data_IF_106218726268
#
_entry.id   IF_106218726268
#
_cell.length_a   1.000
_cell.length_b   1.000
_cell.length_c   1.000
_cell.angle_alpha   90.00
_cell.angle_beta   90.00
_cell.angle_gamma   90.00
#
_symmetry.space_group_name_H-M   'P 1'
#
loop_
_entity.id
_entity.type
_entity.pdbx_description
1 polymer ?
#
# COMPACT_ATOMS: atom_id res chain seq x y z
N UNK A 1 39.19 -6.94 -4.78
CA UNK A 1 39.20 -6.32 -6.20
C UNK A 1 37.86 -5.57 -6.05
N UNK A 2 37.43 -5.21 -6.89
CA UNK A 2 36.74 -4.01 -7.20
C UNK A 2 36.32 -5.03 -8.39
N UNK A 3 34.78 -4.86 -8.48
CA UNK A 3 34.06 -5.65 -9.85
C UNK A 3 33.82 -4.00 -10.21
N UNK A 4 34.19 -3.59 -11.14
CA UNK A 4 33.11 -2.87 -11.97
C UNK A 4 32.63 -3.03 -12.94
N UNK A 5 31.14 -3.37 -12.56
CA UNK A 5 30.22 -3.10 -14.06
C UNK A 5 29.98 -2.34 -14.52
N UNK A 6 30.59 -1.78 -15.29
CA UNK A 6 30.49 -1.36 -16.42
C UNK A 6 29.11 -1.54 -16.87
N UNK A 7 27.70 -0.42 -16.95
CA UNK A 7 26.33 -0.64 -16.85
C UNK A 7 26.31 0.43 -18.17
N UNK A 8 26.47 -0.26 -19.19
CA UNK A 8 25.85 0.29 -20.45
C UNK A 8 24.95 1.72 -20.10
N UNK A 9 25.38 2.73 -20.77
CA UNK A 9 24.33 3.62 -20.51
C UNK A 9 23.25 3.87 -21.18
N UNK A 10 22.00 2.93 -20.64
CA UNK A 10 20.58 3.48 -20.54
C UNK A 10 20.90 5.55 -20.55
N UNK A 11 20.51 5.70 -21.84
CA UNK A 11 20.44 7.23 -21.78
C UNK A 11 18.99 7.96 -20.83
N UNK A 12 19.26 7.81 -19.50
CA UNK A 12 18.16 7.99 -18.42
C UNK A 12 17.05 9.46 -19.16
N UNK A 13 16.00 9.62 -19.15
CA UNK A 13 14.82 10.35 -19.09
C UNK A 13 14.53 11.20 -18.20
N UNK A 14 14.10 12.19 -18.17
CA UNK A 14 13.33 12.71 -16.87
C UNK A 14 11.57 13.63 -17.05
N UNK A 15 11.26 12.83 -17.99
CA UNK A 15 10.12 13.06 -18.20
C UNK A 15 9.15 13.74 -17.35
N UNK A 16 8.55 14.70 -17.43
CA UNK A 16 7.39 14.86 -16.13
C UNK A 16 7.83 15.27 -14.73
N UNK A 17 9.65 15.17 -14.45
CA UNK A 17 10.14 15.23 -13.23
C UNK A 17 10.21 16.71 -13.04
N UNK A 18 10.89 16.83 -11.55
CA UNK A 18 11.36 17.90 -11.29
C UNK A 18 12.67 17.60 -11.09
N UNK A 19 13.82 18.30 -11.08
CA UNK A 19 14.85 18.55 -11.57
C UNK A 19 15.86 19.75 -11.01
N UNK A 20 16.79 19.49 -10.51
CA UNK A 20 17.81 20.90 -9.65
C UNK A 20 18.59 20.93 -10.41
N UNK A 21 19.08 19.97 -11.52
CA UNK A 21 20.72 20.07 -12.42
C UNK A 21 20.26 19.57 -13.80
N UNK A 22 20.68 20.63 -14.79
CA UNK A 22 19.69 20.52 -15.94
C UNK A 22 21.54 19.99 -16.85
N UNK A 23 22.19 19.37 -16.26
CA UNK A 23 23.49 18.52 -17.00
C UNK A 23 23.00 17.07 -16.87
N UNK A 24 21.70 16.63 -16.15
CA UNK A 24 21.49 15.22 -16.40
C UNK A 24 20.46 15.25 -17.72
N UNK A 25 20.25 16.18 -17.84
CA UNK A 25 19.18 15.45 -20.02
C UNK A 25 20.00 15.79 -20.62
N UNK A 26 19.55 14.98 -21.71
CA UNK A 26 20.31 15.63 -23.00
C UNK A 26 19.24 15.78 -24.21
N UNK A 27 18.12 14.92 -24.37
CA UNK A 27 16.93 15.61 -25.31
C UNK A 27 15.76 16.21 -24.84
N UNK A 28 15.41 15.86 -23.37
CA UNK A 28 14.54 16.67 -22.95
C UNK A 28 13.88 18.43 -22.73
N UNK A 29 12.52 18.80 -22.96
CA UNK A 29 12.65 20.01 -22.62
C UNK A 29 11.95 20.63 -21.18
N UNK A 30 12.71 21.36 -21.12
CA UNK A 30 12.11 22.06 -19.80
C UNK A 30 10.59 23.01 -20.01
N UNK A 31 9.64 22.58 -19.14
CA UNK A 31 8.10 23.09 -19.50
C UNK A 31 7.94 24.56 -18.29
N UNK A 32 8.81 24.09 -17.74
CA UNK A 32 8.54 25.21 -16.37
C UNK A 32 9.83 25.52 -15.60
N UNK A 33 10.49 27.21 -15.45
CA UNK A 33 11.23 26.91 -14.08
C UNK A 33 11.15 27.85 -13.02
N UNK A 34 11.20 27.27 -12.03
CA UNK A 34 11.02 27.86 -10.69
C UNK A 34 11.56 28.20 -9.63
N UNK A 35 11.60 28.46 -8.31
CA UNK A 35 12.68 27.97 -7.17
C UNK A 35 11.74 27.32 -6.40
N UNK A 36 12.48 25.69 -5.50
CA UNK A 36 12.35 25.04 -4.96
C UNK A 36 11.22 25.53 -4.03
N UNK A 37 11.09 26.75 -3.65
CA UNK A 37 10.10 27.18 -2.30
C UNK A 37 10.03 28.50 -3.16
N UNK A 38 8.52 28.79 -3.21
CA UNK A 38 8.28 30.04 -4.02
C UNK A 38 6.65 30.37 -2.86
N UNK A 39 7.04 32.09 -2.62
CA UNK A 39 6.34 32.88 -1.79
C UNK A 39 5.32 33.89 -2.63
N UNK A 40 4.11 33.66 -2.28
CA UNK A 40 2.28 34.44 -2.53
C UNK A 40 1.98 34.90 -1.35
N UNK A 41 0.62 35.44 -1.50
CA UNK A 41 -0.01 36.54 -0.39
C UNK A 41 -0.66 35.32 0.42
N UNK A 42 -0.80 33.86 0.37
CA UNK A 42 -1.34 32.71 0.86
C UNK A 42 -0.14 31.95 2.39
N UNK A 43 1.14 32.28 1.85
CA UNK A 43 2.67 32.28 2.49
C UNK A 43 3.65 31.25 1.41
N UNK A 44 4.26 30.70 1.76
CA UNK A 44 5.29 29.71 1.66
C UNK A 44 4.53 28.67 0.86
N UNK A 45 5.15 28.14 -0.19
CA UNK A 45 4.59 26.91 -1.05
C UNK A 45 5.90 26.16 -1.37
N UNK A 46 5.86 24.91 -0.93
CA UNK A 46 6.85 23.91 -1.62
C UNK A 46 6.42 23.31 -3.14
N UNK A 47 6.94 23.87 -4.48
CA UNK A 47 6.75 23.41 -5.44
C UNK A 47 6.99 21.72 -5.70
N UNK A 48 7.85 21.13 -4.78
CA UNK A 48 7.66 19.26 -4.50
C UNK A 48 6.34 18.89 -4.60
N UNK A 49 6.32 18.89 -2.64
CA UNK A 49 5.61 18.65 -2.20
C UNK A 49 4.16 19.06 -2.01
N UNK A 50 4.06 20.45 -2.68
CA UNK A 50 2.86 21.37 -2.05
C UNK A 50 2.55 21.94 -0.70
N UNK A 51 3.43 21.22 0.06
CA UNK A 51 2.95 21.83 1.42
C UNK A 51 3.42 23.42 1.63
N UNK A 52 2.11 23.92 2.42
CA UNK A 52 1.65 25.23 2.74
C UNK A 52 1.52 25.80 4.00
N UNK A 53 1.91 24.47 4.93
CA UNK A 53 2.45 24.49 6.50
C UNK A 53 3.73 25.14 6.54
N UNK A 54 3.24 26.26 7.44
CA UNK A 54 3.98 27.41 7.98
C UNK A 54 5.25 26.21 9.32
N UNK A 55 4.81 25.60 9.64
CA UNK A 55 5.29 24.83 10.67
C UNK A 55 6.38 23.94 10.03
N UNK A 56 6.28 23.83 8.59
CA UNK A 56 7.12 22.65 7.77
C UNK A 56 8.10 23.06 6.76
N UNK A 57 8.57 24.76 7.38
CA UNK A 57 9.10 25.56 6.47
C UNK A 57 10.27 25.86 7.86
N UNK A 58 11.51 26.45 7.58
CA UNK A 58 12.70 26.68 7.98
C UNK A 58 13.18 27.69 7.51
N UNK A 59 13.04 29.29 7.91
CA UNK A 59 14.15 29.61 7.30
C UNK A 59 15.47 30.55 8.11
N UNK A 60 16.71 30.43 7.48
CA UNK A 60 17.73 31.05 7.82
C UNK A 60 18.46 32.34 7.43
N UNK A 61 19.42 32.87 7.59
CA UNK A 61 20.28 34.39 7.28
C UNK A 61 21.31 33.44 6.52
N UNK A 62 21.61 33.15 5.17
CA UNK A 62 22.81 33.28 4.99
C UNK A 62 23.96 34.42 4.67
N UNK A 63 24.98 34.56 5.88
CA UNK A 63 26.17 35.16 5.15
C UNK A 63 26.99 35.23 4.06
N UNK A 64 26.91 34.24 3.64
CA UNK A 64 27.20 33.70 2.56
C UNK A 64 26.94 34.49 1.08
N UNK A 65 25.55 34.02 1.19
CA UNK A 65 24.58 34.85 -0.20
C UNK A 65 24.01 36.22 0.25
N UNK A 66 24.17 36.19 1.58
CA UNK A 66 23.44 37.74 2.11
C UNK A 66 21.63 37.99 2.20
N UNK A 67 21.24 36.66 2.50
CA UNK A 67 20.13 36.69 2.17
C UNK A 67 19.51 35.27 2.76
N UNK A 68 18.27 35.21 3.06
CA UNK A 68 17.16 34.17 3.77
C UNK A 68 17.29 33.87 2.99
N UNK A 69 17.12 32.80 3.27
CA UNK A 69 16.82 30.85 2.87
C UNK A 69 15.44 30.56 3.40
N UNK A 70 14.53 30.29 2.49
CA UNK A 70 13.28 29.00 3.05
C UNK A 70 13.50 28.16 2.56
N UNK A 71 13.51 27.02 3.60
CA UNK A 71 13.37 25.97 2.93
C UNK A 71 12.33 24.98 3.23
N UNK A 72 11.74 23.65 2.54
CA UNK A 72 10.46 22.82 2.92
C UNK A 72 11.37 21.85 4.18
N UNK A 73 11.05 21.36 5.08
CA UNK A 73 11.46 20.20 5.89
C UNK A 73 10.56 18.85 5.60
N UNK A 74 9.39 19.09 4.72
CA UNK A 74 8.49 17.78 4.40
C UNK A 74 8.91 16.75 3.55
N UNK A 75 9.98 17.53 2.53
CA UNK A 75 10.28 16.94 1.45
C UNK A 75 11.69 16.77 1.60
N UNK A 76 12.04 16.99 2.49
CA UNK A 76 13.71 17.55 2.52
C UNK A 76 14.41 15.75 2.78
N UNK A 77 14.11 14.39 3.05
CA UNK A 77 14.68 13.19 2.57
C UNK A 77 14.43 13.10 0.89
N UNK A 78 13.77 13.57 0.20
CA UNK A 78 13.68 13.59 -1.76
C UNK A 78 14.60 14.49 -2.52
N UNK A 79 15.47 15.16 -1.34
CA UNK A 79 16.08 16.86 -1.69
C UNK A 79 15.71 17.81 -1.42
N UNK A 80 16.80 18.78 -1.04
CA UNK A 80 16.52 20.02 -0.46
C UNK A 80 15.78 21.08 -1.37
N UNK A 81 14.57 21.81 -1.38
CA UNK A 81 13.42 22.52 -1.71
C UNK A 81 13.86 23.77 -1.24
N UNK A 82 14.11 24.71 -1.79
CA UNK A 82 14.34 26.15 -1.11
C UNK A 82 14.24 26.96 -2.22
N UNK A 83 14.22 28.72 -1.51
CA UNK A 83 13.82 29.92 -2.54
C UNK A 83 15.46 30.42 -3.41
N UNK A 84 15.91 29.99 -3.04
CA UNK A 84 17.30 30.31 -3.89
C UNK A 84 17.49 29.12 -5.15
N UNK A 85 17.80 28.12 -5.34
CA UNK A 85 17.58 27.05 -6.35
C UNK A 85 16.77 27.51 -7.37
N UNK A 86 17.84 27.09 -8.02
CA UNK A 86 16.84 26.97 -9.30
C UNK A 86 15.99 25.13 -9.66
N UNK A 87 14.66 24.79 -9.46
CA UNK A 87 14.55 23.75 -9.90
C UNK A 87 13.92 23.84 -11.66
N UNK A 88 13.95 22.90 -12.37
CA UNK A 88 13.48 22.83 -13.44
C UNK A 88 12.04 21.81 -13.83
N UNK A 89 11.24 21.87 -13.94
CA UNK A 89 10.09 21.05 -14.42
C UNK A 89 10.15 20.69 -16.30
N UNK A 90 10.56 19.48 -16.33
CA UNK A 90 10.88 18.29 -17.48
C UNK A 90 9.45 18.37 -17.86
N UNK A 91 9.32 18.89 -19.49
CA UNK A 91 8.16 18.08 -20.05
C UNK A 91 7.84 17.01 -19.91
N UNK A 92 6.42 16.58 -20.10
CA UNK A 92 5.88 15.44 -20.05
C UNK A 92 6.19 14.52 -21.59
N UNK A 93 6.26 13.43 -21.84
CA UNK A 93 6.21 13.24 -23.50
C UNK A 93 5.62 11.47 -23.18
N UNK A 94 4.81 11.38 -24.44
CA UNK A 94 4.03 10.00 -24.33
C UNK A 94 5.01 9.10 -25.34
N UNK A 95 4.39 7.90 -25.07
CA UNK A 95 5.19 6.99 -26.04
C UNK A 95 4.01 5.58 -26.44
N UNK A 96 3.76 4.99 -27.22
CA UNK A 96 3.16 3.97 -27.43
C UNK A 96 4.08 2.82 -27.36
N UNK A 97 4.04 1.69 -26.87
CA UNK A 97 3.82 0.22 -26.49
C UNK A 97 3.16 -0.48 -27.32
N UNK A 98 3.42 -1.50 -27.44
CA UNK A 98 2.19 -3.30 -27.48
C UNK A 98 1.81 -3.24 -25.97
N UNK A 99 2.81 -3.05 -25.05
CA UNK A 99 2.82 -3.62 -23.40
C UNK A 99 2.04 -5.14 -23.72
N UNK A 100 2.25 -5.86 -24.31
CA UNK A 100 1.81 -7.15 -24.33
C UNK A 100 2.11 -7.97 -22.92
N UNK A 101 0.85 -8.74 -22.39
CA UNK A 101 1.27 -9.27 -21.04
C UNK A 101 1.16 -10.80 -20.91
N UNK A 102 1.71 -11.64 -20.24
CA UNK A 102 1.64 -13.25 -20.12
C UNK A 102 0.91 -12.94 -18.52
N UNK A 103 -0.29 -13.92 -18.58
CA UNK A 103 -1.11 -13.85 -17.45
C UNK A 103 -1.10 -16.09 -17.61
N UNK A 104 -0.63 -16.42 -16.76
CA UNK A 104 -0.47 -17.97 -17.01
C UNK A 104 -1.85 -18.47 -15.83
N UNK A 105 -2.59 -17.79 -16.02
CA UNK A 105 -4.23 -18.49 -15.17
C UNK A 105 -4.96 -17.24 -16.08
N UNK A 106 -6.11 -18.02 -16.02
CA UNK A 106 -7.51 -17.36 -16.70
C UNK A 106 -8.13 -16.57 -15.36
N UNK A 107 -8.25 -15.52 -15.26
CA UNK A 107 -9.06 -14.43 -14.34
C UNK A 107 -10.55 -14.90 -13.85
N UNK A 108 -10.51 -14.77 -12.66
CA UNK A 108 -12.26 -15.63 -12.43
C UNK A 108 -12.99 -14.80 -13.08
N UNK A 109 -14.52 -15.32 -12.75
CA UNK A 109 -16.02 -14.13 -13.17
C UNK A 109 -15.91 -12.53 -12.61
N UNK A 110 -15.55 -12.70 -11.39
CA UNK A 110 -15.45 -11.55 -10.68
C UNK A 110 -14.57 -10.31 -11.26
N UNK A 111 -13.07 -11.65 -11.35
CA UNK A 111 -11.78 -10.68 -11.30
C UNK A 111 -12.06 -10.40 -13.24
N UNK A 112 -12.41 -10.89 -13.92
CA UNK A 112 -12.79 -10.22 -15.31
C UNK A 112 -13.82 -9.45 -15.42
N UNK A 113 -14.79 -9.54 -14.25
CA UNK A 113 -15.80 -8.57 -13.88
C UNK A 113 -15.34 -7.06 -14.12
N UNK A 114 -14.40 -6.99 -12.66
CA UNK A 114 -13.14 -5.85 -12.44
C UNK A 114 -12.14 -5.52 -13.18
N UNK A 115 -12.08 -6.54 -14.44
CA UNK A 115 -10.94 -5.90 -15.01
C UNK A 115 -11.61 -5.24 -16.26
N UNK A 116 -12.89 -5.64 -16.20
CA UNK A 116 -13.73 -4.42 -17.87
C UNK A 116 -13.87 -3.58 -17.34
N UNK A 117 -14.27 -3.40 -16.14
CA UNK A 117 -15.26 -1.81 -15.62
C UNK A 117 -13.89 -0.85 -15.52
N UNK A 118 -12.26 -1.63 -14.95
CA UNK A 118 -11.18 -1.06 -14.60
C UNK A 118 -11.02 -0.43 -16.60
N UNK A 119 -10.76 -1.17 -17.13
CA UNK A 119 -10.59 -0.99 -18.46
C UNK A 119 -11.52 0.23 -18.87
N UNK A 120 -13.22 0.09 -18.61
CA UNK A 120 -13.86 1.01 -18.96
C UNK A 120 -13.55 2.34 -18.32
N UNK A 121 -13.35 2.75 -16.92
CA UNK A 121 -13.07 3.99 -16.70
C UNK A 121 -11.38 4.29 -16.57
N UNK A 122 -10.49 3.42 -17.09
CA UNK A 122 -9.08 3.97 -18.17
C UNK A 122 -10.04 4.47 -19.57
N UNK A 123 -10.47 4.11 -20.30
CA UNK A 123 -11.45 4.53 -21.56
C UNK A 123 -11.43 5.36 -21.46
N UNK A 124 -12.29 5.88 -20.79
CA UNK A 124 -13.17 7.00 -20.16
C UNK A 124 -12.42 8.55 -19.13
N UNK A 125 -10.98 7.95 -19.44
CA UNK A 125 -10.31 8.96 -18.31
C UNK A 125 -10.93 9.32 -16.78
N UNK A 126 -11.57 8.20 -16.30
CA UNK A 126 -12.38 8.33 -15.04
C UNK A 126 -12.11 7.92 -14.02
N UNK A 127 -12.06 8.60 -12.65
CA UNK A 127 -11.49 7.85 -11.47
C UNK A 127 -12.42 6.41 -10.82
N UNK A 128 -11.98 5.71 -10.44
CA UNK A 128 -12.79 4.06 -10.19
C UNK A 128 -12.22 3.97 -8.80
N UNK A 129 -13.38 3.51 -8.25
CA UNK A 129 -13.26 2.99 -6.51
C UNK A 129 -13.26 1.27 -6.55
N UNK A 130 -12.42 0.27 -6.61
CA UNK A 130 -11.77 -0.86 -6.73
C UNK A 130 -12.01 -1.03 -5.15
N UNK A 131 -13.31 -1.58 -4.37
CA UNK A 131 -13.59 -2.29 -3.28
C UNK A 131 -13.51 -3.77 -3.18
N UNK A 132 -12.41 -4.30 -2.86
CA UNK A 132 -11.83 -5.37 -3.12
C UNK A 132 -11.67 -6.36 -1.82
N UNK A 133 -12.26 -6.95 -1.25
CA UNK A 133 -11.84 -8.33 0.10
C UNK A 133 -9.93 -8.35 -0.28
N UNK A 134 -9.56 -8.44 0.49
CA UNK A 134 -8.32 -9.52 1.09
C UNK A 134 -8.38 -10.48 0.40
N UNK A 135 -6.98 -10.72 -0.82
CA UNK A 135 -7.06 -11.72 -1.38
C UNK A 135 -7.62 -12.04 -2.86
N UNK A 136 -8.48 -10.64 -3.31
CA UNK A 136 -9.37 -10.64 -4.48
C UNK A 136 -8.40 -10.95 -5.47
N UNK A 137 -6.83 -11.04 -5.48
CA UNK A 137 -6.01 -10.82 -5.99
C UNK A 137 -6.25 -9.61 -7.46
N UNK A 138 -5.82 -8.76 -6.63
CA UNK A 138 -6.33 -6.77 -7.36
C UNK A 138 -5.46 -6.60 -8.13
N UNK A 139 -3.97 -7.34 -8.56
CA UNK A 139 -2.77 -7.37 -9.01
C UNK A 139 -2.76 -7.54 -10.50
N UNK A 140 -3.93 -8.67 -10.70
CA UNK A 140 -4.03 -9.21 -11.80
C UNK A 140 -5.00 -8.88 -12.76
N UNK A 141 -6.14 -7.80 -11.93
CA UNK A 141 -6.79 -7.50 -12.48
C UNK A 141 -6.57 -5.84 -13.52
N UNK A 142 -5.76 -5.34 -13.40
CA UNK A 142 -5.06 -4.27 -13.69
C UNK A 142 -4.40 -4.28 -15.43
N UNK A 143 -3.95 -5.44 -15.39
CA UNK A 143 -3.09 -5.81 -16.30
C UNK A 143 -3.52 -5.34 -17.76
N UNK A 144 -4.93 -5.34 -17.90
CA UNK A 144 -5.42 -5.29 -19.28
C UNK A 144 -5.68 -3.80 -19.63
N UNK A 145 -6.14 -3.18 -18.74
CA UNK A 145 -5.68 -1.47 -18.67
C UNK A 145 -4.73 -1.03 -18.53
N UNK A 146 -3.76 -1.90 -18.14
CA UNK A 146 -2.12 -1.37 -18.25
C UNK A 146 -2.12 -1.43 -19.64
N UNK A 147 -2.13 -2.46 -20.32
CA UNK A 147 -2.24 -3.27 -21.73
C UNK A 147 -2.63 -1.79 -22.85
N UNK A 148 -3.53 -1.06 -22.38
CA UNK A 148 -4.68 -0.24 -23.00
C UNK A 148 -3.77 1.18 -22.94
N UNK A 149 -3.98 1.61 -21.65
CA UNK A 149 -3.37 2.46 -21.93
C UNK A 149 -1.75 2.99 -22.56
N UNK A 150 -0.76 1.98 -22.44
CA UNK A 150 0.26 1.89 -23.08
C UNK A 150 0.38 1.47 -24.11
N UNK A 151 -0.68 1.30 -24.80
CA UNK A 151 -1.02 1.50 -26.62
C UNK A 151 -1.17 2.69 -27.12
N UNK A 152 -1.81 3.59 -26.22
CA UNK A 152 -2.51 4.81 -26.33
C UNK A 152 -1.53 5.74 -26.61
N UNK A 153 0.36 5.28 -25.83
CA UNK A 153 1.00 6.14 -25.65
C UNK A 153 1.05 7.00 -24.04
N UNK A 154 -0.13 6.25 -23.43
CA UNK A 154 -0.53 6.96 -21.88
C UNK A 154 0.38 6.64 -21.02
N UNK A 155 0.72 7.66 -19.96
CA UNK A 155 2.15 7.04 -19.22
C UNK A 155 1.11 6.74 -17.64
N UNK A 156 1.68 5.46 -17.49
CA UNK A 156 1.29 4.52 -16.87
C UNK A 156 1.74 5.16 -14.90
N UNK A 157 1.44 4.88 -13.36
CA UNK A 157 1.63 4.94 -12.43
C UNK A 157 1.53 3.64 -11.78
N UNK A 158 1.64 2.54 -11.35
CA UNK A 158 1.30 1.66 -10.18
C UNK A 158 1.94 1.94 -8.54
N UNK A 159 1.17 3.02 -8.03
CA UNK A 159 1.20 3.12 -6.70
C UNK A 159 1.11 2.79 -5.18
N UNK A 160 1.88 2.79 -4.32
CA UNK A 160 1.11 2.10 -2.94
C UNK A 160 2.28 2.79 -1.95
N UNK A 161 1.27 3.02 -0.79
CA UNK A 161 2.69 3.74 0.79
C UNK A 161 3.62 2.65 0.85
N UNK A 162 3.56 1.56 0.71
CA UNK A 162 4.56 0.50 1.12
C UNK A 162 5.20 0.44 0.59
N UNK A 163 6.63 -0.12 0.96
CA UNK A 163 7.92 -0.71 0.10
C UNK A 163 7.46 -1.84 -0.27
N UNK A 164 7.29 -2.55 0.71
CA UNK A 164 7.34 -3.97 0.66
C UNK A 164 6.18 -4.27 -0.69
N UNK A 165 4.97 -3.65 -0.46
CA UNK A 165 4.13 -3.94 -1.17
C UNK A 165 4.45 -3.79 -3.16
N UNK A 166 5.22 -2.68 -3.13
CA UNK A 166 6.01 -2.07 -4.14
C UNK A 166 7.29 -2.87 -5.04
N UNK A 167 7.73 -3.11 -4.24
CA UNK A 167 8.58 -4.30 -4.24
C UNK A 167 8.03 -5.87 -5.27
N UNK A 168 6.84 -6.33 -4.50
CA UNK A 168 5.84 -7.44 -4.73
C UNK A 168 5.25 -6.85 -6.25
N UNK A 169 4.67 -6.19 -6.26
CA UNK A 169 3.80 -5.34 -7.50
C UNK A 169 4.96 -5.36 -8.36
N UNK A 170 6.25 -4.75 -8.50
CA UNK A 170 7.55 -4.57 -9.52
C UNK A 170 7.45 -6.55 -9.85
N UNK A 171 7.63 -7.17 -8.94
CA UNK A 171 8.17 -8.62 -9.68
C UNK A 171 7.05 -8.90 -10.72
N UNK A 172 5.61 -8.91 -10.13
CA UNK A 172 4.47 -9.35 -10.53
C UNK A 172 4.65 -8.11 -11.92
N UNK A 173 4.84 -7.33 -12.39
CA UNK A 173 4.35 -6.36 -13.19
C UNK A 173 5.54 -6.97 -14.31
N UNK A 174 6.83 -7.32 -14.08
CA UNK A 174 8.25 -7.38 -14.72
C UNK A 174 7.96 -8.32 -14.97
N UNK A 175 7.15 -9.71 -14.76
CA UNK A 175 6.91 -10.97 -15.07
C UNK A 175 6.01 -11.18 -16.00
N UNK A 176 4.73 -10.33 -16.04
CA UNK A 176 3.61 -10.08 -17.19
C UNK A 176 4.29 -9.10 -18.42
N UNK A 177 4.64 -7.78 -18.16
CA UNK A 177 4.92 -7.35 -19.01
C UNK A 177 6.80 -7.05 -19.67
N UNK A 178 7.23 -7.94 -20.42
CA UNK A 178 8.70 -8.24 -20.37
C UNK A 178 9.15 -7.81 -21.21
N UNK A 179 8.62 -7.11 -22.19
CA UNK A 179 8.80 -6.26 -23.19
C UNK A 179 8.80 -4.60 -23.07
N UNK A 180 8.36 -4.18 -21.80
CA UNK A 180 8.26 -3.12 -20.91
C UNK A 180 9.14 -2.49 -20.18
N UNK A 181 9.80 -1.58 -20.85
CA UNK A 181 10.85 -0.43 -19.44
C UNK A 181 10.17 -0.33 -18.34
N UNK A 182 9.96 -0.41 -17.40
CA UNK A 182 9.34 -0.40 -16.35
C UNK A 182 10.72 0.40 -15.23
N UNK A 183 10.32 1.65 -14.74
CA UNK A 183 10.68 2.19 -13.58
C UNK A 183 10.36 1.79 -12.21
N UNK A 184 11.21 1.27 -11.08
CA UNK A 184 11.02 1.17 -10.02
C UNK A 184 11.48 2.07 -8.70
N UNK A 185 10.41 3.27 -8.13
CA UNK A 185 11.18 3.79 -7.53
C UNK A 185 10.42 3.87 -6.47
N UNK A 186 11.46 3.53 -4.96
CA UNK A 186 11.38 3.56 -3.77
C UNK A 186 12.70 4.24 -3.13
N UNK A 187 12.83 3.70 -1.70
CA UNK A 187 14.03 4.55 -0.78
C UNK A 187 15.06 3.92 -1.13
N UNK A 188 15.95 4.93 -1.96
CA UNK A 188 17.58 4.27 -2.72
C UNK A 188 17.67 3.69 -4.07
N UNK A 189 16.30 3.97 -4.90
CA UNK A 189 16.38 3.43 -6.41
C UNK A 189 16.14 4.59 -6.64
N UNK A 190 16.43 4.58 -7.85
CA UNK A 190 16.59 5.89 -8.81
C UNK A 190 15.95 5.07 -10.06
N UNK A 191 15.12 6.48 -11.27
CA UNK A 191 15.01 6.20 -12.33
C UNK A 191 16.02 5.50 -13.31
N UNK A 192 15.91 4.83 -14.32
CA UNK A 192 16.89 3.93 -15.15
C UNK A 192 16.36 3.66 -16.34
N UNK A 193 15.11 3.83 -16.63
CA UNK A 193 14.40 4.12 -18.14
C UNK A 193 14.24 5.69 -18.19
N UNK A 194 12.78 5.61 -19.13
CA UNK A 194 12.09 6.80 -19.29
C UNK A 194 10.75 7.59 -18.37
N UNK A 195 10.09 6.57 -17.68
CA UNK A 195 8.86 7.23 -16.95
C UNK A 195 7.69 6.74 -17.87
N UNK A 196 7.56 6.32 -18.69
CA UNK A 196 6.35 6.14 -19.43
C UNK A 196 5.49 4.77 -18.34
N UNK A 197 6.33 4.11 -18.12
CA UNK A 197 6.01 3.00 -16.67
C UNK A 197 5.97 2.80 -15.22
N UNK A 198 5.60 3.62 -14.26
CA UNK A 198 6.45 3.61 -13.15
C UNK A 198 5.59 2.68 -12.32
N UNK A 199 6.33 2.04 -11.23
CA UNK A 199 5.81 1.59 -10.05
C UNK A 199 6.65 2.28 -8.75
N UNK A 200 5.94 2.62 -7.89
CA UNK A 200 6.75 3.55 -7.32
C UNK A 200 6.06 3.79 -5.92
N UNK A 201 6.70 4.39 -4.51
CA UNK A 201 6.34 4.61 -3.65
C UNK A 201 5.59 6.34 -3.74
N UNK A 202 4.14 6.16 -2.92
CA UNK A 202 3.24 7.67 -3.17
C UNK A 202 4.48 8.80 -3.22
N UNK A 203 5.22 8.89 -1.96
CA UNK A 203 6.07 9.82 -1.81
C UNK A 203 6.89 10.58 -3.25
N UNK A 204 7.13 9.04 -4.01
CA UNK A 204 7.88 9.61 -5.31
C UNK A 204 6.98 10.50 -6.03
N UNK A 205 6.01 10.42 -6.02
CA UNK A 205 4.71 11.18 -6.68
C UNK A 205 5.32 12.53 -6.90
N UNK A 206 5.44 12.90 -5.65
CA UNK A 206 5.96 14.25 -5.28
C UNK A 206 7.13 15.26 -6.39
N UNK A 207 7.91 14.36 -6.97
CA UNK A 207 8.90 14.46 -8.18
C UNK A 207 8.16 14.72 -9.41
N UNK A 208 6.74 14.11 -9.82
CA UNK A 208 6.18 13.88 -11.67
C UNK A 208 5.13 15.62 -10.92
N UNK A 209 5.12 16.06 -11.98
CA UNK A 209 4.21 17.02 -12.21
C UNK A 209 3.13 16.71 -14.00
N UNK A 210 1.85 16.58 -14.12
CA UNK A 210 1.23 16.57 -15.42
C UNK A 210 1.67 15.76 -15.93
N UNK A 211 2.22 14.05 -15.64
CA UNK A 211 3.07 13.33 -16.36
C UNK A 211 1.93 11.95 -16.32
N UNK A 212 1.43 11.97 -15.83
CA UNK A 212 0.78 10.19 -15.55
C UNK A 212 -0.53 10.57 -16.21
N UNK A 213 -1.15 10.08 -17.26
CA UNK A 213 -2.67 9.54 -17.68
C UNK A 213 -3.68 8.38 -16.73
N UNK A 214 -2.77 7.74 -16.66
CA UNK A 214 -3.42 6.41 -15.34
C UNK A 214 -2.48 6.61 -14.26
N UNK A 215 -3.06 6.38 -13.17
CA UNK A 215 -2.71 5.74 -12.07
C UNK A 215 -3.53 4.92 -11.03
N UNK A 216 -2.71 3.87 -10.56
CA UNK A 216 -3.35 2.77 -9.82
C UNK A 216 -2.66 2.82 -8.71
N UNK A 217 -3.70 2.98 -7.67
CA UNK A 217 -3.39 3.57 -6.12
C UNK A 217 -3.48 1.76 -5.49
N UNK A 218 -3.02 1.60 -5.01
CA UNK A 218 -2.76 0.00 -4.04
C UNK A 218 -2.74 0.75 -2.24
N UNK A 219 -3.30 -0.14 -1.78
CA UNK A 219 -3.71 0.21 -0.16
C UNK A 219 -3.64 1.81 0.05
N UNK A 220 -4.81 2.44 -0.65
CA UNK A 220 -5.06 3.65 -0.03
C UNK A 220 -5.26 4.00 0.96
N UNK A 221 -5.61 2.77 1.99
CA UNK A 221 -6.33 2.81 3.52
C UNK A 221 -4.84 2.90 4.63
N UNK A 222 -3.87 2.10 3.84
CA UNK A 222 -2.27 2.20 4.55
C UNK A 222 -1.92 3.95 5.06
N UNK A 223 -1.52 4.10 5.87
CA UNK A 223 -0.31 4.65 6.44
C UNK A 223 0.60 4.93 5.41
N UNK A 224 1.37 6.32 4.84
CA UNK A 224 0.72 7.14 5.15
C UNK A 224 0.29 8.07 4.68
N UNK A 225 -0.62 7.44 3.33
CA UNK A 225 -1.54 7.78 2.15
C UNK A 225 -2.93 8.07 3.33
N UNK A 226 -3.11 7.58 4.07
CA UNK A 226 -4.69 7.71 4.36
C UNK A 226 -3.82 8.67 6.07
N UNK A 227 -4.35 9.85 5.54
CA UNK A 227 -4.16 11.02 6.21
C UNK A 227 -2.98 11.85 6.08
N UNK A 228 -2.81 11.62 5.22
CA UNK A 228 -1.48 12.49 4.81
C UNK A 228 -2.03 13.25 3.43
N UNK A 229 -2.47 14.67 3.44
CA UNK A 229 -3.33 15.58 2.45
C UNK A 229 -1.97 15.90 1.04
N UNK A 230 -0.84 16.08 2.02
CA UNK A 230 0.60 16.42 1.09
C UNK A 230 0.28 15.20 -0.12
N UNK A 231 0.49 13.68 0.37
CA UNK A 231 0.24 13.01 -0.93
C UNK A 231 -0.85 12.61 -1.23
N UNK A 232 -1.99 12.98 -0.97
CA UNK A 232 -2.93 12.97 -1.70
C UNK A 232 -3.11 14.20 -2.93
N UNK A 233 -2.77 15.28 -2.85
CA UNK A 233 -1.94 16.70 -3.28
C UNK A 233 -1.09 15.83 -4.17
N UNK A 234 0.43 15.67 -3.96
CA UNK A 234 1.01 14.49 -5.10
C UNK A 234 0.49 13.67 -5.76
N UNK A 235 -0.50 13.35 -5.56
CA UNK A 235 -1.33 12.18 -6.69
C UNK A 235 -1.59 12.85 -7.24
N UNK A 236 -2.66 14.04 -7.38
CA UNK A 236 -3.61 14.64 -8.30
C UNK A 236 -2.09 15.68 -9.19
N UNK A 237 -1.14 15.93 -8.38
CA UNK A 237 -0.35 16.92 -9.03
C UNK A 237 0.21 16.27 -10.07
N UNK A 238 0.63 15.10 -9.56
CA UNK A 238 1.64 14.26 -10.97
C UNK A 238 0.66 13.57 -12.19
N UNK A 239 -0.45 13.55 -12.07
CA UNK A 239 -1.40 13.45 -12.64
C UNK A 239 -1.59 14.59 -13.95
N UNK A 240 -1.81 14.49 -14.99
CA UNK A 240 -2.20 15.32 -16.35
C UNK A 240 -4.02 15.54 -16.03
N UNK A 241 -4.15 17.20 -16.77
CA UNK A 241 -5.75 17.36 -16.53
C UNK A 241 -6.61 16.20 -17.02
N UNK A 242 -6.51 15.57 -18.22
CA UNK A 242 -6.91 14.55 -18.55
C UNK A 242 -6.48 13.03 -18.30
N UNK A 243 -7.30 12.25 -16.88
CA UNK A 243 -6.75 11.59 -15.94
C UNK A 243 -7.55 10.47 -15.89
N UNK A 244 -7.23 9.18 -15.43
CA UNK A 244 -7.48 8.01 -14.52
C UNK A 244 -6.82 7.40 -12.96
N UNK A 245 -7.78 7.93 -12.13
CA UNK A 245 -6.97 7.24 -10.75
C UNK A 245 -7.97 6.15 -10.35
N UNK A 246 -7.65 4.71 -10.08
CA UNK A 246 -8.03 3.79 -9.96
C UNK A 246 -7.67 3.25 -8.38
N UNK A 247 -8.25 3.38 -7.46
CA UNK A 247 -8.18 3.23 -6.46
C UNK A 247 -8.50 2.14 -5.76
N UNK A 248 -7.31 0.70 -5.64
CA UNK A 248 -7.62 -0.30 -4.90
C UNK A 248 -7.34 -0.48 -2.97
N UNK A 249 -8.38 -0.95 -3.06
CA UNK A 249 -8.36 -0.92 -1.53
C UNK A 249 -9.79 -2.01 -0.96
N UNK A 250 -9.27 -2.77 0.45
CA UNK A 250 -10.25 -4.08 1.09
C UNK A 250 -10.97 -2.87 2.20
N UNK A 251 -10.86 -1.70 2.62
CA UNK A 251 -11.10 -0.98 3.31
C UNK A 251 -11.08 0.52 2.99
N UNK A 252 -12.02 0.96 2.19
CA UNK A 252 -12.29 2.26 1.68
C UNK A 252 -12.00 3.38 2.66
N UNK A 253 -11.70 4.04 2.99
CA UNK A 253 -11.84 5.44 4.06
C UNK A 253 -13.53 6.33 3.61
N UNK A 254 -14.04 6.63 4.50
CA UNK A 254 -15.31 7.33 4.50
C UNK A 254 -15.32 8.58 3.84
N UNK A 255 -14.23 9.38 3.36
CA UNK A 255 -13.69 10.30 2.66
C UNK A 255 -13.45 10.10 1.34
N UNK A 256 -12.92 8.71 1.11
CA UNK A 256 -12.30 8.24 -0.46
C UNK A 256 -14.17 7.64 -0.94
N UNK A 257 -14.96 7.43 -0.01
CA UNK A 257 -16.07 6.66 -0.92
C UNK A 257 -17.13 7.66 -1.02
N UNK A 258 -17.31 9.17 -0.15
CA UNK A 258 -18.16 10.43 -0.38
C UNK A 258 -17.34 10.57 -1.55
N UNK A 259 -16.93 10.78 -2.38
CA UNK A 259 -15.97 11.27 -3.75
C UNK A 259 -16.51 10.21 -5.11
N UNK A 260 -17.17 8.73 -4.71
CA UNK A 260 -17.59 7.98 -5.74
C UNK A 260 -18.88 7.94 -5.83
N UNK A 261 -19.84 8.00 -6.86
CA UNK A 261 -20.80 7.59 -6.97
C UNK A 261 -21.19 6.09 -7.18
N UNK A 262 -22.27 5.22 -7.32
CA UNK A 262 -22.23 3.88 -6.52
C UNK A 262 -21.78 3.22 -8.20
N UNK A 263 -21.93 4.01 -9.50
CA UNK A 263 -21.34 3.24 -10.55
C UNK A 263 -20.34 3.59 -11.23
N UNK A 264 -19.31 4.52 -9.70
CA UNK A 264 -18.16 4.21 -9.67
C UNK A 264 -17.47 3.30 -8.85
N UNK A 265 -18.05 2.94 -8.12
CA UNK A 265 -17.36 1.83 -7.02
C UNK A 265 -17.59 0.15 -7.55
N UNK A 266 -16.52 -0.44 -8.32
CA UNK A 266 -16.65 -1.94 -8.39
C UNK A 266 -16.37 -2.66 -7.19
N UNK A 267 -17.40 -3.60 -6.17
CA UNK A 267 -17.34 -4.14 -5.38
C UNK A 267 -16.77 -5.96 -5.37
N UNK A 268 -15.76 -6.22 -5.07
CA UNK A 268 -15.36 -7.24 -5.24
C UNK A 268 -15.57 -8.25 -4.14
N UNK A 269 -16.61 -8.85 -3.61
CA UNK A 269 -16.80 -9.44 -2.42
C UNK A 269 -15.93 -10.69 -1.77
N UNK A 270 -15.33 -11.86 -2.99
CA UNK A 270 -15.39 -13.25 -2.97
C UNK A 270 -13.48 -12.93 -2.88
N UNK A 271 -12.94 -13.80 -2.21
CA UNK A 271 -11.46 -14.63 -2.54
C UNK A 271 -11.41 -15.02 -4.34
N UNK A 272 -10.25 -15.61 -4.91
CA UNK A 272 -10.16 -15.96 -5.95
C UNK A 272 -10.21 -17.29 -5.66
N UNK A 273 -10.37 -17.90 -4.59
CA UNK A 273 -11.30 -19.51 -4.28
C UNK A 273 -12.02 -19.49 -4.06
N UNK A 274 -12.95 -18.48 -4.16
CA UNK A 274 -14.63 -18.78 -3.44
C UNK A 274 -14.97 -19.45 -2.65
N UNK A 275 -14.51 -19.07 -1.69
CA UNK A 275 -15.04 -19.46 -0.17
C UNK A 275 -15.70 -18.24 0.89
N UNK A 276 -16.30 -17.84 1.16
CA UNK A 276 -16.65 -17.36 2.61
C UNK A 276 -15.54 -16.55 3.01
N UNK A 277 -15.67 -14.88 3.62
CA UNK A 277 -14.83 -14.42 4.34
C UNK A 277 -14.94 -15.33 5.89
N UNK A 278 -14.13 -15.76 6.91
CA UNK A 278 -13.98 -15.67 8.08
C UNK A 278 -14.79 -14.33 8.98
N UNK A 279 -15.78 -14.71 9.17
CA UNK A 279 -16.50 -13.88 10.14
C UNK A 279 -15.84 -13.78 11.57
N UNK A 280 -15.83 -12.42 12.41
CA UNK A 280 -14.71 -12.78 13.93
C UNK A 280 -16.01 -12.58 14.60
N UNK A 281 -15.70 -13.66 15.49
CA UNK A 281 -16.28 -14.47 16.78
C UNK A 281 -15.48 -13.17 17.80
N UNK A 282 -16.59 -12.35 18.49
CA UNK A 282 -16.06 -11.67 19.79
C UNK A 282 -16.57 -12.54 20.98
N UNK A 283 -15.45 -12.47 22.35
CA UNK A 283 -15.47 -12.84 23.04
C UNK A 283 -15.09 -11.57 24.60
N UNK A 284 -15.87 -11.89 25.55
CA UNK A 284 -14.92 -11.38 26.28
C UNK A 284 -14.04 -11.43 27.27
N UNK A 285 -12.76 -11.03 27.29
CA UNK A 285 -11.75 -11.36 27.97
C UNK A 285 -10.94 -10.08 28.55
N UNK A 286 -10.44 -9.47 29.70
CA UNK A 286 -9.49 -8.85 30.24
C UNK A 286 -8.55 -9.42 29.80
N UNK A 287 -6.85 -8.62 29.36
CA UNK A 287 -5.83 -9.12 29.43
C UNK A 287 -5.09 -8.45 30.68
N UNK A 288 -4.74 -9.27 31.59
CA UNK A 288 -3.72 -9.10 32.47
C UNK A 288 -1.73 -9.59 32.13
N UNK A 289 -1.38 -8.42 31.35
CA UNK A 289 -0.34 -8.75 30.81
C UNK A 289 0.84 -9.24 31.46
N UNK A 290 0.68 -9.06 32.73
CA UNK A 290 1.40 -9.29 34.12
C UNK A 290 1.91 -10.56 34.83
N UNK A 291 0.82 -11.67 33.81
CA UNK A 291 0.34 -13.06 34.50
C UNK A 291 0.03 -14.07 33.01
N UNK A 292 0.37 -15.05 33.61
CA UNK A 292 -0.78 -15.96 32.64
C UNK A 292 -2.03 -16.12 33.18
N UNK A 293 -3.46 -16.16 32.22
CA UNK A 293 -4.24 -16.67 31.78
C UNK A 293 -4.80 -18.10 31.82
N UNK A 294 -5.25 -18.70 32.18
CA UNK A 294 -5.95 -20.00 31.93
C UNK A 294 -6.62 -19.92 30.71
N UNK A 295 -7.56 -19.08 30.35
CA UNK A 295 -8.58 -18.52 28.90
C UNK A 295 -7.32 -18.34 27.60
N UNK A 296 -6.27 -18.04 28.06
CA UNK A 296 -5.72 -17.48 26.96
C UNK A 296 -4.86 -18.86 26.56
N UNK A 297 -3.90 -19.55 27.56
CA UNK A 297 -3.29 -21.10 28.19
C UNK A 297 -4.15 -21.74 27.35
N UNK A 298 -5.07 -22.21 27.84
CA UNK A 298 -6.33 -23.36 27.28
C UNK A 298 -6.62 -22.69 25.00
N UNK A 299 -6.82 -21.40 24.97
CA UNK A 299 -6.96 -21.26 23.96
C UNK A 299 -5.57 -21.63 22.98
N UNK A 300 -4.04 -21.46 23.25
CA UNK A 300 -3.17 -21.15 22.96
C UNK A 300 -2.76 -23.06 22.96
N UNK A 301 -2.82 -23.62 23.46
CA UNK A 301 -2.81 -25.04 23.78
C UNK A 301 -3.79 -25.40 22.62
N UNK A 302 -5.24 -25.68 22.85
CA UNK A 302 -5.95 -25.99 21.22
C UNK A 302 -5.10 -26.08 20.23
N UNK A 303 -4.47 -24.67 20.28
CA UNK A 303 -3.95 -24.60 18.14
C UNK A 303 -2.69 -24.89 18.18
N UNK A 304 -2.19 -25.45 19.12
CA UNK A 304 -1.32 -26.27 19.10
C UNK A 304 -1.19 -27.90 18.72
N UNK A 305 -2.34 -28.02 19.57
CA UNK A 305 -3.40 -29.47 19.25
C UNK A 305 -3.46 -29.92 18.17
N UNK A 306 -4.00 -28.67 17.64
CA UNK A 306 -4.83 -28.75 16.19
C UNK A 306 -3.65 -28.60 15.46
N UNK A 307 -2.56 -28.38 15.79
CA UNK A 307 -1.22 -27.92 14.26
C UNK A 307 -1.75 -26.59 13.55
N UNK A 308 -2.32 -26.15 13.94
CA UNK A 308 -2.27 -24.13 13.67
C UNK A 308 -1.36 -23.54 14.09
N UNK A 309 -1.33 -22.86 12.68
CA UNK A 309 -0.42 -21.17 13.08
C UNK A 309 -1.57 -20.32 13.32
N UNK A 310 -1.23 -19.20 14.45
CA UNK A 310 -1.76 -18.53 14.96
C UNK A 310 -1.14 -16.90 15.68
N UNK A 311 -1.65 -15.96 14.61
CA UNK A 311 -1.06 -14.29 14.83
C UNK A 311 -1.77 -14.11 16.26
N UNK A 312 -1.47 -13.57 16.85
CA UNK A 312 -1.94 -13.09 18.13
C UNK A 312 -1.41 -11.71 18.38
N UNK A 313 -2.55 -10.55 17.74
CA UNK A 313 -2.67 -8.87 17.65
C UNK A 313 -2.40 -8.11 18.82
N UNK A 314 -1.41 -7.31 19.21
CA UNK A 314 -1.88 -6.50 20.16
C UNK A 314 -1.73 -5.44 19.79
N UNK A 315 -2.45 -3.97 20.63
CA UNK A 315 -2.04 -2.50 19.55
C UNK A 315 -1.32 -2.03 20.19
N UNK A 316 -0.42 -2.33 21.32
CA UNK A 316 0.66 -1.73 22.31
C UNK A 316 1.67 -2.92 22.58
N UNK A 317 2.92 -2.04 21.77
CA UNK A 317 3.97 -2.96 22.14
C UNK A 317 4.34 -3.59 23.39
N UNK A 318 4.62 -2.69 24.45
CA UNK A 318 4.85 -2.88 25.79
C UNK A 318 3.47 -4.15 26.04
N UNK A 319 2.24 -4.03 26.18
CA UNK A 319 1.82 -4.97 26.45
C UNK A 319 1.97 -6.35 26.31
N UNK A 320 2.45 -6.32 24.70
CA UNK A 320 2.55 -7.70 23.99
C UNK A 320 3.60 -8.47 24.90
N UNK A 321 5.01 -7.59 24.92
CA UNK A 321 6.25 -8.12 25.23
C UNK A 321 5.87 -8.34 27.04
N UNK A 322 5.67 -7.93 27.35
CA UNK A 322 4.87 -8.13 29.28
C UNK A 322 4.31 -9.63 28.78
N UNK A 323 3.33 -9.41 28.18
CA UNK A 323 2.24 -10.56 28.02
C UNK A 323 3.40 -12.17 27.79
N UNK A 324 4.30 -11.45 26.20
CA UNK A 324 5.53 -12.65 25.47
C UNK A 324 6.54 -13.29 27.24
N UNK A 325 6.50 -12.23 27.77
CA UNK A 325 7.43 -12.48 29.26
C UNK A 325 6.90 -14.28 29.88
N UNK A 326 5.78 -13.61 30.24
CA UNK A 326 4.79 -14.71 30.92
C UNK A 326 4.54 -15.61 29.96
N UNK A 327 3.74 -15.94 29.41
CA UNK A 327 3.45 -16.96 27.98
C UNK A 327 4.56 -17.76 27.27
N UNK A 328 5.48 -17.44 27.17
CA UNK A 328 6.88 -18.04 26.46
C UNK A 328 7.34 -18.95 27.48
N UNK A 329 7.32 -18.82 28.87
CA UNK A 329 7.52 -20.05 29.70
C UNK A 329 6.16 -21.23 29.78
N UNK A 330 4.86 -20.92 28.97
CA UNK A 330 4.43 -22.63 28.60
C UNK A 330 4.65 -22.60 27.16
N UNK A 331 5.03 -22.07 26.30
CA UNK A 331 4.97 -21.76 24.92
C UNK A 331 6.33 -21.81 24.85
N UNK A 332 7.38 -22.74 24.53
CA UNK A 332 9.16 -22.50 24.14
C UNK A 332 9.05 -21.79 22.82
N UNK A 333 8.00 -22.14 22.24
CA UNK A 333 8.56 -21.50 20.74
C UNK A 333 7.56 -20.60 20.15
N UNK A 334 6.99 -19.96 21.22
CA UNK A 334 6.32 -18.40 21.18
C UNK A 334 7.61 -17.56 20.97
N UNK A 335 7.25 -16.77 19.59
CA UNK A 335 8.30 -15.24 19.51
C UNK A 335 7.33 -14.38 19.30
N UNK A 336 7.56 -13.51 19.36
CA UNK A 336 6.70 -11.74 19.09
C UNK A 336 7.43 -11.33 18.03
N UNK A 337 7.27 -10.17 17.24
CA UNK A 337 7.40 -9.48 15.97
C UNK A 337 6.65 -7.97 16.09
N UNK A 338 7.36 -7.18 15.87
CA UNK A 338 7.00 -5.38 15.92
C UNK A 338 7.69 -4.84 14.43
N UNK A 339 7.21 -3.53 14.15
CA UNK A 339 7.65 -2.95 13.36
C UNK A 339 8.88 -1.96 14.32
N UNK A 340 9.77 -1.74 15.18
CA UNK A 340 11.03 -1.63 15.76
C UNK A 340 12.05 -3.16 16.12
N UNK A 341 11.54 -3.72 15.61
CA UNK A 341 12.22 -5.40 15.93
C UNK A 341 13.49 -5.03 14.76
N UNK A 342 14.37 -5.39 15.30
CA UNK A 342 15.62 -5.33 14.32
C UNK A 342 15.95 -6.90 13.86
N UNK A 343 15.61 -8.10 14.49
CA UNK A 343 15.23 -9.44 13.80
C UNK A 343 14.09 -9.47 13.15
N UNK A 344 13.72 -8.37 12.66
CA UNK A 344 11.98 -8.71 12.42
C UNK A 344 11.63 -9.54 10.89
N UNK A 345 12.68 -9.66 10.31
CA UNK A 345 13.04 -9.96 8.71
C UNK A 345 13.12 -11.70 8.97
N UNK A 346 14.06 -12.10 9.79
CA UNK A 346 14.47 -13.29 10.08
C UNK A 346 13.12 -14.33 10.93
N UNK A 347 12.53 -13.37 11.92
CA UNK A 347 11.15 -13.83 12.53
C UNK A 347 10.76 -14.51 11.38
N UNK A 348 10.39 -13.51 11.00
CA UNK A 348 9.02 -13.49 9.66
C UNK A 348 9.32 -14.30 8.73
N UNK A 349 10.52 -14.63 8.16
CA UNK A 349 10.80 -15.89 7.46
C UNK A 349 10.99 -16.99 8.13
N UNK A 350 11.37 -17.05 9.70
CA UNK A 350 11.49 -18.35 10.28
C UNK A 350 9.49 -19.16 10.20
N UNK A 351 8.95 -17.69 10.67
CA UNK A 351 7.40 -18.26 10.40
C UNK A 351 6.53 -18.82 9.15
N UNK A 352 7.31 -18.16 8.26
CA UNK A 352 6.85 -18.91 7.32
C UNK A 352 7.18 -19.97 6.76
N UNK A 353 8.43 -20.16 7.28
CA UNK A 353 8.97 -21.95 7.30
C UNK A 353 8.33 -22.77 8.73
N UNK A 354 7.41 -22.28 9.44
CA UNK A 354 6.30 -22.85 10.15
C UNK A 354 6.87 -23.45 11.39
N UNK A 355 8.32 -22.91 11.62
CA UNK A 355 9.01 -22.99 13.00
C UNK A 355 8.01 -22.53 14.11
N UNK A 356 7.24 -21.37 14.16
CA UNK A 356 6.46 -20.94 15.22
C UNK A 356 4.88 -21.00 15.11
N UNK A 357 4.56 -22.09 15.90
CA UNK A 357 2.87 -22.18 15.49
C UNK A 357 2.12 -20.84 16.39
N UNK A 358 2.83 -20.51 17.87
CA UNK A 358 2.27 -19.07 18.07
C UNK A 358 2.80 -18.30 18.08
N UNK A 359 2.48 -16.72 17.12
CA UNK A 359 3.34 -15.40 17.24
C UNK A 359 2.11 -14.21 17.77
N UNK A 360 3.53 -13.58 18.53
CA UNK A 360 2.77 -11.97 19.02
C UNK A 360 3.38 -11.32 18.13
N UNK A 361 2.34 -10.36 17.67
CA UNK A 361 2.44 -9.33 16.82
C UNK A 361 1.45 -7.96 16.68
N UNK A 362 2.14 -6.71 16.78
CA UNK A 362 1.61 -5.46 16.42
C UNK A 362 0.82 -5.81 14.52
N UNK A 363 0.09 -5.03 14.41
CA UNK A 363 -0.44 -4.13 13.23
C UNK A 363 0.98 -4.78 11.85
N UNK A 364 1.79 -4.35 12.24
CA UNK A 364 2.92 -5.30 11.23
C UNK A 364 2.56 -6.03 10.37
N UNK A 365 2.27 -7.24 10.89
CA UNK A 365 1.56 -8.13 9.94
C UNK A 365 0.46 -8.28 9.62
N UNK A 366 -0.32 -7.21 9.87
CA UNK A 366 -1.84 -7.07 9.41
C UNK A 366 -1.23 -7.01 7.83
N UNK A 367 0.04 -6.72 7.37
CA UNK A 367 0.11 -6.48 5.77
C UNK A 367 0.90 -7.73 5.17
N UNK A 368 1.17 -8.15 4.39
CA UNK A 368 1.91 -9.08 4.00
C UNK A 368 2.63 -10.10 4.25
N UNK A 369 2.11 -11.36 4.84
CA UNK A 369 2.12 -12.41 5.17
C UNK A 369 1.23 -13.38 5.26
N UNK A 370 1.17 -14.19 4.22
CA UNK A 370 0.17 -15.67 4.24
C UNK A 370 0.69 -17.02 4.74
N UNK A 371 0.01 -17.63 4.90
CA UNK A 371 -0.07 -19.17 5.63
C UNK A 371 -1.07 -19.89 5.56
N UNK A 372 -0.72 -21.17 5.11
CA UNK A 372 -2.31 -21.91 4.90
C UNK A 372 -2.34 -22.71 6.81
N UNK A 373 -3.37 -22.77 7.19
CA UNK A 373 -4.00 -22.90 8.39
C UNK A 373 -3.50 -22.18 9.56
N UNK A 374 -3.93 -20.75 8.83
CA UNK A 374 -3.40 -19.52 10.27
C UNK A 374 -4.84 -19.23 10.53
N UNK A 375 -4.92 -18.97 11.68
CA UNK A 375 -5.96 -18.40 12.80
C UNK A 375 -5.16 -17.18 13.41
N UNK A 376 -6.22 -15.85 13.53
CA UNK A 376 -6.15 -15.13 14.68
C UNK A 376 -6.78 -14.54 15.57
N UNK A 377 -6.13 -14.46 16.67
CA UNK A 377 -6.64 -13.48 17.72
C UNK A 377 -6.13 -11.96 17.67
N UNK A 378 -7.09 -11.45 18.09
CA UNK A 378 -7.40 -10.08 18.71
C UNK A 378 -7.24 -9.45 19.70
N UNK A 379 -6.74 -9.41 20.35
CA UNK A 379 -6.30 -8.74 22.04
C UNK A 379 -6.48 -7.01 22.45
N UNK A 380 -7.52 -7.62 23.17
CA UNK A 380 -7.70 -5.65 23.35
C UNK A 380 -8.82 -5.26 22.27
N UNK A 381 -9.60 -5.68 20.99
CA UNK A 381 -9.78 -5.74 19.79
C UNK A 381 -10.52 -4.24 19.85
N UNK A 382 -10.99 -3.98 21.20
CA UNK A 382 -11.60 -2.60 21.33
C UNK A 382 -11.01 -1.21 21.76
N UNK A 383 -9.64 -1.21 20.73
CA UNK A 383 -8.72 -0.23 21.11
C UNK A 383 -8.43 -0.15 19.25
N UNK A 384 -8.53 -1.18 18.66
CA UNK A 384 -8.53 -1.31 17.16
C UNK A 384 -9.62 -0.34 16.41
N UNK A 385 -9.17 0.29 15.16
CA UNK A 385 -9.95 0.66 14.45
C UNK A 385 -10.80 0.03 13.44
N UNK A 386 -11.40 -0.31 12.64
CA UNK A 386 -12.61 -0.84 12.24
C UNK A 386 -11.60 -1.50 10.71
N UNK A 387 -10.73 -0.25 9.68
CA UNK A 387 -9.77 -1.28 8.73
C UNK A 387 -8.78 -2.11 9.15
N UNK A 388 -8.06 -1.89 10.84
CA UNK A 388 -7.40 -2.93 10.76
C UNK A 388 -8.13 -4.45 11.26
N UNK A 389 -9.07 -4.24 11.79
CA UNK A 389 -9.74 -5.48 12.21
C UNK A 389 -10.19 -6.16 10.63
N UNK A 390 -10.67 -5.47 9.78
CA UNK A 390 -11.03 -5.94 8.32
C UNK A 390 -9.82 -6.39 7.94
N UNK A 391 -8.39 -6.07 7.96
CA UNK A 391 -7.69 -6.65 7.32
C UNK A 391 -6.76 -7.67 8.27
N UNK A 392 -6.84 -7.78 9.45
CA UNK A 392 -6.35 -8.86 10.31
C UNK A 392 -7.35 -10.08 10.04
N UNK A 393 -8.46 -9.98 10.16
CA UNK A 393 -9.33 -10.97 9.78
C UNK A 393 -9.44 -11.73 8.61
N UNK A 394 -8.89 -10.84 7.83
CA UNK A 394 -8.84 -11.18 5.78
C UNK A 394 -7.80 -11.69 5.84
N UNK A 395 -6.54 -11.97 7.19
CA UNK A 395 -5.70 -12.73 7.07
C UNK A 395 -5.90 -14.68 6.95
N UNK A 396 -6.91 -14.80 7.64
CA UNK A 396 -7.42 -15.65 7.80
C UNK A 396 -8.37 -16.53 6.31
N UNK A 397 -7.51 -18.00 6.14
CA UNK A 397 -8.57 -18.79 5.23
C UNK A 397 -8.15 -18.35 3.43
N UNK A 398 -6.33 -17.77 3.41
CA UNK A 398 -6.03 -16.89 2.21
C UNK A 398 -5.63 -18.33 1.18
N UNK A 399 -5.32 -18.96 1.78
CA UNK A 399 -5.00 -20.20 0.91
C UNK A 399 -6.05 -21.57 0.76
N UNK A 400 -6.12 -22.15 -0.41
CA UNK A 400 -7.29 -22.57 -1.05
C UNK A 400 -7.07 -24.19 -0.68
N UNK A 401 -5.95 -24.69 0.07
CA UNK A 401 -6.24 -25.52 1.29
C UNK A 401 -6.43 -25.48 2.10
N UNK A 402 -6.63 -24.50 2.83
CA UNK A 402 -7.00 -24.37 4.27
C UNK A 402 -7.90 -23.16 4.22
N UNK A 403 -8.91 -22.99 3.65
CA UNK A 403 -10.18 -21.75 3.22
C UNK A 403 -10.64 -21.07 4.53
N UNK A 404 -10.47 -21.70 5.29
CA UNK A 404 -11.15 -21.73 6.83
C UNK A 404 -9.99 -21.53 7.75
N UNK A 405 -10.52 -20.89 9.12
CA UNK A 405 -10.07 -20.55 9.79
C UNK A 405 -11.04 -19.99 11.11
N UNK A 406 -9.96 -19.30 11.87
CA UNK A 406 -10.64 -18.63 13.53
C UNK A 406 -10.40 -17.30 13.69
N UNK A 407 -11.55 -16.63 13.69
CA UNK A 407 -11.15 -15.10 13.74
C UNK A 407 -11.74 -14.40 15.11
N UNK A 408 -10.86 -14.38 16.04
CA UNK A 408 -11.24 -14.14 17.27
C UNK A 408 -10.88 -13.01 18.24
N UNK A 409 -12.23 -12.01 18.54
CA UNK A 409 -11.95 -10.44 19.14
C UNK A 409 -12.05 -10.95 20.35
N UNK A 410 -10.72 -11.12 21.37
CA UNK A 410 -10.68 -10.80 22.84
C UNK A 410 -11.09 -9.11 22.96
N UNK A 411 -11.89 -8.70 23.87
CA UNK A 411 -12.33 -7.20 24.52
C UNK A 411 -12.77 -7.14 25.82
N UNK A 412 -12.84 -5.57 25.96
CA UNK A 412 -13.73 -5.76 27.69
C UNK A 412 -15.01 -4.81 27.43
N UNK A 413 -15.23 -4.76 25.93
CA UNK A 413 -16.61 -4.16 25.64
C UNK A 413 -16.43 -4.15 24.32
N UNK A 414 -17.56 -4.23 23.30
CA UNK A 414 -17.95 -4.10 21.84
C UNK A 414 -17.99 -2.68 21.31
N UNK A 415 -17.01 -1.93 20.31
CA UNK A 415 -17.52 -0.72 20.11
C UNK A 415 -18.23 -0.95 18.63
N UNK A 416 -18.40 0.33 18.53
CA UNK A 416 -18.66 0.52 16.72
C UNK A 416 -17.78 0.31 15.83
N UNK A 417 -16.26 0.38 16.11
CA UNK A 417 -15.24 0.00 15.31
C UNK A 417 -15.72 -1.72 15.12
N UNK A 418 -15.85 -2.35 15.93
CA UNK A 418 -15.65 -3.69 15.82
C UNK A 418 -17.18 -4.40 15.20
N UNK A 419 -17.84 -4.09 15.66
CA UNK A 419 -19.50 -3.75 15.03
C UNK A 419 -19.88 -3.62 13.34
N UNK A 420 -18.73 -2.66 13.07
CA UNK A 420 -18.68 -2.35 11.60
C UNK A 420 -17.50 -3.29 11.29
N UNK A 421 -16.81 -3.81 11.40
CA UNK A 421 -15.93 -4.47 10.93
C UNK A 421 -16.70 -5.93 10.57
N UNK A 422 -17.46 -6.74 11.42
CA UNK A 422 -18.23 -8.00 11.36
C UNK A 422 -19.74 -7.35 10.41
N UNK A 423 -20.25 -6.72 10.32
CA UNK A 423 -21.27 -5.88 9.44
C UNK A 423 -20.73 -5.85 8.21
N UNK A 424 -19.40 -5.15 7.82
CA UNK A 424 -19.07 -5.23 6.41
C UNK A 424 -18.09 -6.54 6.11
N UNK A 425 -17.70 -7.87 6.96
CA UNK A 425 -17.19 -8.67 6.14
C UNK A 425 -18.87 -9.69 5.81
N UNK A 426 -19.82 -9.20 6.92
CA UNK A 426 -21.07 -10.47 6.24
C UNK A 426 -21.44 -9.79 5.13
N UNK A 427 -21.57 -8.57 4.54
CA UNK A 427 -22.16 -7.79 4.14
C UNK A 427 -21.47 -8.43 2.50
N UNK A 428 -20.23 -8.24 2.65
CA UNK A 428 -19.19 -8.85 1.20
C UNK A 428 -19.82 -10.34 1.41
N UNK A 429 -19.46 -11.27 1.99
CA UNK A 429 -19.85 -12.43 1.98
C UNK A 429 -21.47 -13.26 1.32
N UNK A 430 -22.14 -12.29 2.19
CA UNK A 430 -24.00 -12.27 1.39
C UNK A 430 -23.85 -11.60 -0.06
N UNK A 431 -23.12 -10.26 -0.49
CA UNK A 431 -22.72 -10.02 -1.82
C UNK A 431 -22.57 -11.03 -2.54
N UNK A 432 -21.38 -11.53 -2.28
CA UNK A 432 -20.42 -13.03 -3.05
C UNK A 432 -21.40 -14.12 -3.41
N UNK A 433 -22.78 -14.42 -2.39
CA UNK A 433 -23.27 -15.48 -2.52
C UNK A 433 -24.94 -15.10 -3.77
N UNK A 434 -24.99 -13.48 -3.17
CA UNK A 434 -26.16 -13.19 -4.20
C UNK A 434 -25.42 -12.87 -5.51
N UNK A 435 -24.22 -12.85 -5.90
CA UNK A 435 -23.66 -12.59 -7.47
C UNK A 435 -22.80 -14.05 -7.99
N UNK A 436 -23.59 -15.58 -7.36
CA UNK A 436 -22.83 -16.57 -7.64
C UNK A 436 -21.24 -16.88 -7.46
N UNK A 437 -20.38 -16.11 -6.94
CA UNK A 437 -19.15 -16.21 -6.52
C UNK A 437 -18.67 -16.62 -5.72
N UNK A 438 -19.48 -16.81 -4.59
CA UNK A 438 -19.03 -18.37 -3.30
C UNK A 438 -19.87 -18.85 -3.36
N UNK A 439 -19.44 -20.09 -3.05
CA UNK A 439 -20.85 -21.35 -2.50
C UNK A 439 -20.95 -21.84 -1.10
N UNK A 440 -21.93 -22.19 -0.32
CA UNK A 440 -21.93 -22.19 0.92
C UNK A 440 -21.12 -23.48 1.26
#
# INVERSE_FOLDING_TARGET
MAHSFFIGGYDIKYYGRLIDNLDVITTETVSQTSTGVTRDQQGDLCQQCGNTDAQLFYTYYSKMLDTEICYCRNCIQLGRMDNINPIYQIASEQFESEADYHLPFELSAQQTYASREIVAAVTEYKDLLLYAVTGAGKTEMIFEAIQLARRRGDNVAVVSPRVDVVIEISYRLKDAFTTETIDVLYQGQTQHGEGHFVIATVHQLYRFKAHFDVVFVDEVDAFPLAGDPTLTQALHAACKERHAIIYMTATPPNDLLRNFDETHIVRLPARFHQHPLPVPQFQLFKLKPRRRQLKLMHLFQEQVDKQRYTLVFFNHIETMVQAYAHYRQAFPDLIFVHSEDALRHDKVQALREGHHRIVFTTTILERGFTMAQLDVIVVNSHTFKKAALVQIAGRVGRKKEAPTGRVLFLHEGITGEMLRARRDIRAMNRLALERGWIHE
#
